data_IF_832334279504
#
_entry.id   IF_832334279504
#
_cell.length_a   1.000
_cell.length_b   1.000
_cell.length_c   1.000
_cell.angle_alpha   90.00
_cell.angle_beta   90.00
_cell.angle_gamma   90.00
#
_symmetry.space_group_name_H-M   'P 1'
#
loop_
_entity.id
_entity.type
_entity.pdbx_description
1 polymer ?
#
# COMPACT_ATOMS: atom_id res chain seq x y z
N UNK A 1 5.95 -22.61 11.61
CA UNK A 1 5.27 -22.36 9.85
C UNK A 1 5.28 -21.00 9.78
N UNK A 2 6.13 -21.05 8.56
CA UNK A 2 6.70 -19.43 8.09
C UNK A 2 5.18 -18.78 7.51
N UNK A 3 4.84 -17.30 7.87
CA UNK A 3 3.49 -17.07 7.46
C UNK A 3 3.36 -16.72 5.40
N UNK A 4 4.74 -16.81 4.55
CA UNK A 4 4.57 -16.90 3.39
C UNK A 4 4.24 -17.85 3.20
N UNK A 5 4.59 -19.49 3.50
CA UNK A 5 3.86 -20.59 3.26
C UNK A 5 2.65 -20.77 3.37
N UNK A 6 2.42 -20.06 4.51
CA UNK A 6 0.73 -20.39 4.91
C UNK A 6 0.06 -19.79 3.98
N UNK A 7 0.15 -18.17 3.62
CA UNK A 7 -0.77 -17.30 2.91
C UNK A 7 -1.00 -17.77 1.42
N UNK A 8 0.31 -18.29 0.93
CA UNK A 8 0.16 -19.22 -0.43
C UNK A 8 -0.67 -20.19 -0.32
N UNK A 9 -0.69 -21.14 0.76
CA UNK A 9 -1.33 -22.54 0.48
C UNK A 9 -3.17 -22.30 1.26
N UNK A 10 -3.27 -21.34 2.07
CA UNK A 10 -4.14 -21.21 2.78
C UNK A 10 -5.38 -20.04 2.39
N UNK A 11 -6.32 -20.23 1.45
CA UNK A 11 -7.35 -19.53 0.97
C UNK A 11 -8.24 -18.31 2.46
N UNK A 12 -8.28 -19.04 3.21
CA UNK A 12 -8.96 -18.55 4.66
C UNK A 12 -7.93 -17.04 5.20
N UNK A 13 -6.96 -17.63 5.73
CA UNK A 13 -5.71 -16.96 5.80
C UNK A 13 -5.56 -15.63 5.12
N UNK A 14 -5.74 -16.02 3.76
CA UNK A 14 -5.28 -15.08 2.41
C UNK A 14 -6.28 -14.03 2.39
N UNK A 15 -8.04 -14.65 3.01
CA UNK A 15 -9.30 -13.74 2.71
C UNK A 15 -8.63 -12.95 4.54
N UNK A 16 -8.24 -13.30 5.30
CA UNK A 16 -7.95 -12.32 6.49
C UNK A 16 -7.30 -11.32 6.17
N UNK A 17 -6.25 -11.67 5.25
CA UNK A 17 -5.12 -10.65 5.70
C UNK A 17 -5.86 -9.82 4.58
N UNK A 18 -6.99 -9.78 3.56
CA UNK A 18 -7.07 -9.11 2.23
C UNK A 18 -7.66 -8.13 3.60
N UNK A 19 -9.00 -8.76 4.11
CA UNK A 19 -9.78 -7.74 5.23
C UNK A 19 -8.87 -6.81 6.33
N UNK A 20 -7.55 -7.17 6.51
CA UNK A 20 -7.11 -6.48 7.17
C UNK A 20 -6.43 -4.98 6.43
N UNK A 21 -5.70 -5.76 5.32
CA UNK A 21 -5.79 -4.42 4.10
C UNK A 21 -7.06 -3.66 4.11
N UNK A 22 -8.14 -4.35 3.62
CA UNK A 22 -9.33 -3.23 3.34
C UNK A 22 -9.76 -2.71 4.21
N UNK A 23 -8.93 -2.56 5.15
CA UNK A 23 -9.42 -1.43 6.89
C UNK A 23 -8.68 -0.20 5.68
N UNK A 24 -7.80 -0.15 5.21
CA UNK A 24 -7.55 1.21 4.59
C UNK A 24 -8.62 2.30 4.23
N UNK A 25 -9.66 1.05 3.43
CA UNK A 25 -10.63 1.83 2.69
C UNK A 25 -11.79 2.09 3.30
N UNK A 26 -12.04 2.17 5.19
CA UNK A 26 -12.62 2.47 6.02
C UNK A 26 -13.01 4.04 6.57
N UNK A 27 -13.56 4.87 6.58
CA UNK A 27 -13.90 6.01 7.20
C UNK A 27 -12.98 6.27 7.95
N UNK A 28 -12.16 6.80 8.69
CA UNK A 28 -10.75 6.45 9.75
C UNK A 28 -11.84 6.60 11.20
N UNK A 29 -12.54 6.71 11.58
CA UNK A 29 -13.59 6.34 12.60
C UNK A 29 -13.98 5.15 12.58
N UNK A 30 -14.10 4.28 12.08
CA UNK A 30 -14.77 3.04 11.92
C UNK A 30 -13.28 1.62 11.64
N UNK A 31 -12.25 2.25 11.55
CA UNK A 31 -11.25 1.63 11.25
C UNK A 31 -10.94 0.61 12.53
N UNK A 32 -11.15 0.92 13.70
CA UNK A 32 -11.06 0.02 14.96
C UNK A 32 -12.51 -0.72 14.95
N UNK A 33 -13.13 -0.38 14.55
CA UNK A 33 -14.81 -1.38 14.98
C UNK A 33 -13.95 -2.09 13.36
N UNK A 34 -13.39 -2.10 12.46
CA UNK A 34 -13.48 -3.16 11.07
C UNK A 34 -12.14 -4.10 11.63
N UNK A 35 -11.80 -3.16 12.62
CA UNK A 35 -9.81 -4.30 12.86
C UNK A 35 -10.74 -5.53 13.65
N UNK A 36 -11.92 -4.65 15.01
CA UNK A 36 -12.26 -5.65 16.14
C UNK A 36 -13.54 -6.62 15.28
N UNK A 37 -14.01 -6.33 14.65
CA UNK A 37 -15.23 -7.43 13.54
C UNK A 37 -14.44 -8.10 12.70
N UNK A 38 -12.76 -8.24 12.57
CA UNK A 38 -12.24 -9.32 11.89
C UNK A 38 -11.84 -9.71 13.12
N UNK A 39 -11.04 -9.70 13.91
CA UNK A 39 -10.96 -10.40 15.19
C UNK A 39 -11.79 -11.42 15.42
N UNK A 40 -12.75 -10.66 16.05
CA UNK A 40 -14.22 -11.68 16.48
C UNK A 40 -14.70 -12.75 15.68
N UNK A 41 -14.38 -12.69 14.27
CA UNK A 41 -14.83 -13.36 13.30
C UNK A 41 -14.12 -14.67 12.91
N UNK A 42 -12.85 -14.82 13.69
CA UNK A 42 -11.35 -15.60 13.68
C UNK A 42 -11.74 -16.62 14.30
N UNK A 43 -11.36 -18.06 13.53
CA UNK A 43 -11.13 -19.33 14.47
C UNK A 43 -10.13 -19.46 15.51
N UNK A 44 -10.39 -19.96 16.29
CA UNK A 44 -8.73 -20.23 16.92
C UNK A 44 -7.38 -20.63 16.18
N UNK A 45 -8.09 -21.36 15.37
CA UNK A 45 -6.66 -21.66 14.19
C UNK A 45 -5.97 -20.36 13.32
N UNK A 46 -7.12 -19.46 13.11
CA UNK A 46 -6.35 -18.79 12.46
C UNK A 46 -6.16 -17.54 12.96
N UNK A 47 -6.70 -17.38 14.58
CA UNK A 47 -6.27 -16.37 15.64
C UNK A 47 -4.58 -16.65 15.52
N UNK A 48 -4.00 -17.78 15.98
CA UNK A 48 -2.82 -18.35 16.39
C UNK A 48 -1.88 -18.48 15.50
N UNK A 49 -2.21 -18.48 14.34
CA UNK A 49 -1.54 -18.15 12.84
C UNK A 49 -1.11 -16.32 12.63
N UNK A 50 -2.40 -15.49 12.92
CA UNK A 50 -2.26 -14.49 12.53
C UNK A 50 -2.58 -13.61 13.59
N UNK A 51 -1.79 -13.78 14.64
CA UNK A 51 -1.78 -12.75 16.02
C UNK A 51 -0.54 -12.07 15.67
N UNK A 52 0.76 -12.33 15.74
CA UNK A 52 1.84 -11.47 15.64
C UNK A 52 1.65 -10.82 14.63
N UNK A 53 0.54 -10.88 13.43
CA UNK A 53 0.37 -9.95 12.22
C UNK A 53 -0.25 -8.96 12.81
N UNK A 54 -1.47 -9.43 13.30
CA UNK A 54 -2.34 -8.21 13.99
C UNK A 54 -1.83 -7.54 15.03
N UNK A 55 -0.75 -7.97 15.86
CA UNK A 55 -0.16 -6.98 17.12
C UNK A 55 0.65 -6.07 16.32
N UNK A 56 1.71 -6.92 15.40
CA UNK A 56 2.88 -5.87 14.42
C UNK A 56 1.43 -4.87 13.83
N UNK A 57 0.15 -5.02 13.45
CA UNK A 57 -0.42 -4.08 12.58
C UNK A 57 -1.11 -2.77 13.68
N UNK A 58 -1.67 -3.16 14.57
CA UNK A 58 -2.22 -2.34 15.59
C UNK A 58 -0.80 -1.65 16.43
N UNK A 59 0.46 -2.05 16.89
CA UNK A 59 1.25 -1.45 17.07
C UNK A 59 2.10 -0.30 16.51
N UNK A 60 2.47 -0.31 14.73
CA UNK A 60 2.75 0.35 14.09
C UNK A 60 1.67 0.88 13.20
N UNK A 61 0.60 0.35 12.96
CA UNK A 61 -0.44 1.11 11.69
C UNK A 61 -1.50 1.91 12.53
N UNK A 62 -1.76 1.65 13.70
CA UNK A 62 -2.92 1.95 14.63
C UNK A 62 -2.69 2.90 15.55
N UNK A 63 -1.27 2.56 16.23
CA UNK A 63 -0.47 3.33 17.12
C UNK A 63 0.40 4.48 16.98
N UNK A 64 1.22 4.22 16.21
CA UNK A 64 2.65 4.72 15.60
C UNK A 64 2.35 5.87 14.80
N UNK A 65 1.78 5.23 13.48
CA UNK A 65 1.50 5.17 12.60
C UNK A 65 -0.02 6.73 12.35
N UNK A 66 0.24 8.13 12.04
CA UNK A 66 -1.23 8.46 11.89
C UNK A 66 -1.98 8.04 10.79
N UNK A 67 -3.47 7.27 11.23
CA UNK A 67 -4.60 7.06 10.19
C UNK A 67 -4.75 7.70 9.01
N UNK A 68 -4.63 8.64 8.96
CA UNK A 68 -4.81 9.32 8.01
C UNK A 68 -4.22 8.91 6.70
N UNK A 69 -2.55 9.05 7.26
CA UNK A 69 -1.63 9.02 6.22
C UNK A 69 -1.39 7.89 5.52
N UNK A 70 -2.11 6.36 5.65
CA UNK A 70 -2.61 5.12 5.15
C UNK A 70 -3.73 5.04 4.73
N UNK A 71 -4.65 6.01 5.46
CA UNK A 71 -6.18 5.59 4.86
C UNK A 71 -6.46 6.26 3.30
N UNK A 72 -7.02 5.37 2.35
CA UNK A 72 -7.74 5.55 1.04
C UNK A 72 -9.09 5.80 1.08
N UNK A 73 -9.63 6.47 2.13
CA UNK A 73 -11.26 6.09 1.97
C UNK A 73 -11.44 7.82 1.22
N UNK A 74 -12.16 7.75 0.04
CA UNK A 74 -12.12 9.02 -0.64
C UNK A 74 -11.07 9.23 -1.62
N UNK A 75 -10.53 8.57 -1.60
CA UNK A 75 -9.21 8.82 -2.70
C UNK A 75 -9.76 8.51 -3.88
N UNK A 76 -9.68 9.18 -4.86
CA UNK A 76 -9.97 9.25 -6.53
C UNK A 76 -8.24 8.07 -7.01
N UNK A 77 -7.37 8.98 -6.29
CA UNK A 77 -6.34 8.43 -7.04
C UNK A 77 -5.88 6.99 -5.98
N UNK A 78 -6.01 5.54 -6.75
CA UNK A 78 -5.78 4.87 -4.99
C UNK A 78 -4.12 4.23 -5.25
N UNK A 79 -3.73 4.91 -6.24
CA UNK A 79 -2.35 4.09 -6.78
C UNK A 79 -1.18 4.84 -7.35
N UNK A 80 -0.23 4.42 -6.66
CA UNK A 80 1.09 5.64 -7.94
C UNK A 80 0.85 5.10 -9.24
N UNK A 81 0.48 4.86 -9.76
CA UNK A 81 0.19 4.53 -11.30
C UNK A 81 0.53 5.32 -11.98
N UNK A 82 0.06 7.17 -11.53
CA UNK A 82 0.25 7.78 -12.53
C UNK A 82 1.62 8.17 -12.45
N UNK A 83 2.47 7.63 -10.91
CA UNK A 83 3.93 8.32 -11.12
C UNK A 83 4.56 7.46 -11.71
N UNK A 84 4.34 6.11 -11.67
CA UNK A 84 5.49 5.03 -11.81
C UNK A 84 5.52 5.38 -13.64
N UNK A 85 4.14 5.22 -14.49
CA UNK A 85 3.85 5.64 -15.60
C UNK A 85 4.49 6.99 -16.18
N UNK A 86 4.66 8.15 -15.25
CA UNK A 86 5.42 8.76 -15.55
C UNK A 86 7.20 9.10 -15.63
N UNK A 87 7.36 8.19 -13.76
CA UNK A 87 8.62 7.83 -13.97
C UNK A 87 9.37 6.83 -14.84
N UNK A 88 8.62 5.97 -15.61
CA UNK A 88 8.74 5.13 -16.88
C UNK A 88 8.77 5.90 -18.19
N UNK A 89 8.13 7.06 -18.92
CA UNK A 89 8.24 7.44 -19.81
C UNK A 89 9.19 8.39 -19.37
N UNK A 90 9.64 8.93 -18.53
CA UNK A 90 10.77 9.78 -18.15
C UNK A 90 11.91 8.80 -18.54
N UNK A 91 12.17 7.98 -17.39
CA UNK A 91 13.40 7.06 -17.63
C UNK A 91 13.89 6.86 -19.01
N UNK A 92 12.55 6.06 -19.84
CA UNK A 92 12.87 6.19 -21.71
C UNK A 92 13.07 7.47 -22.24
N UNK A 93 12.88 8.62 -22.34
CA UNK A 93 13.34 9.71 -22.53
C UNK A 93 14.73 9.83 -22.13
N UNK A 94 15.09 9.69 -20.95
CA UNK A 94 16.64 10.05 -20.35
C UNK A 94 17.51 9.35 -20.90
N UNK A 95 16.95 8.06 -21.24
CA UNK A 95 17.92 6.41 -22.02
C UNK A 95 18.80 6.96 -21.19
N UNK A 96 19.44 7.01 -19.70
CA UNK A 96 21.20 6.64 -19.16
C UNK A 96 20.71 6.11 -17.56
N UNK A 97 21.26 5.18 -17.18
CA UNK A 97 21.41 4.86 -15.87
C UNK A 97 22.41 5.92 -15.14
N UNK A 98 23.18 6.97 -15.99
CA UNK A 98 23.87 7.76 -15.30
C UNK A 98 24.03 9.27 -15.76
N UNK A 99 22.62 9.68 -15.99
CA UNK A 99 22.86 10.89 -17.11
C UNK A 99 23.97 12.24 -16.17
N UNK A 100 24.60 13.30 -16.90
CA UNK A 100 24.57 14.21 -16.68
C UNK A 100 23.53 15.03 -16.61
N UNK A 101 24.12 15.81 -15.34
CA UNK A 101 22.98 17.11 -15.23
C UNK A 101 22.50 18.11 -15.86
N UNK A 102 23.51 18.89 -17.09
CA UNK A 102 22.54 19.01 -18.34
C UNK A 102 21.81 17.90 -18.99
N UNK A 103 21.96 17.03 -19.27
CA UNK A 103 20.73 16.34 -19.77
C UNK A 103 19.59 16.08 -18.92
N UNK A 104 19.51 15.93 -17.83
CA UNK A 104 18.34 15.56 -16.81
C UNK A 104 17.88 16.83 -17.12
N UNK A 105 18.09 17.75 -16.74
CA UNK A 105 17.33 19.53 -16.94
C UNK A 105 16.77 19.26 -17.97
N UNK A 106 17.84 19.56 -19.07
CA UNK A 106 16.83 19.16 -20.64
C UNK A 106 15.78 18.30 -20.81
N UNK A 107 16.08 17.24 -20.40
CA UNK A 107 14.89 15.94 -20.63
C UNK A 107 13.63 16.80 -19.52
N UNK A 108 13.87 17.38 -18.33
CA UNK A 108 12.99 17.78 -17.62
C UNK A 108 12.21 18.74 -18.21
N UNK A 109 12.94 19.89 -18.38
CA UNK A 109 12.14 21.35 -19.38
C UNK A 109 11.64 20.78 -20.62
N UNK A 110 12.04 19.48 -21.36
CA UNK A 110 11.16 18.78 -22.48
C UNK A 110 9.53 18.17 -21.77
N UNK A 111 9.39 17.85 -21.22
CA UNK A 111 8.48 17.12 -20.35
C UNK A 111 7.35 18.19 -19.94
N UNK A 112 8.20 19.02 -19.45
CA UNK A 112 7.29 20.46 -18.94
C UNK A 112 6.68 21.16 -19.80
N UNK A 113 7.41 21.34 -21.08
CA UNK A 113 6.51 21.69 -21.94
C UNK A 113 5.64 20.45 -22.74
N UNK A 114 5.94 19.53 -22.54
CA UNK A 114 5.05 18.57 -23.18
C UNK A 114 3.73 18.44 -22.58
N UNK A 115 3.76 18.57 -21.21
CA UNK A 115 2.41 18.99 -20.14
C UNK A 115 1.34 19.69 -19.94
N UNK A 116 2.33 20.82 -20.39
CA UNK A 116 1.85 22.59 -20.58
C UNK A 116 0.53 22.58 -21.61
N UNK A 117 0.17 21.42 -23.07
CA UNK A 117 -0.24 21.74 -23.61
C UNK A 117 -1.52 20.49 -23.87
#
# INVERSE_FOLDING_TARGET
MDLTTVYTSNESIKGRIRQLMALGFLPVPRIREGLQAIIDSLSNAEYDILESLFQYFVSWWCERIPLSMWNLHGIQRRTNNNCEDWHNKFNWKVNRHHPDIWRLISALQSEQANSSR
#
